data_IF_477729061545
#
_entry.id   IF_477729061545
#
_cell.length_a   1.000
_cell.length_b   1.000
_cell.length_c   1.000
_cell.angle_alpha   90.00
_cell.angle_beta   90.00
_cell.angle_gamma   90.00
#
_symmetry.space_group_name_H-M   'P 1'
#
loop_
_entity.id
_entity.type
_entity.pdbx_description
1 polymer ?
#
# COMPACT_ATOMS: atom_id res chain seq x y z
N UNK A 1 9.19 1.17 -12.45
CA UNK A 1 8.08 0.92 -12.42
C UNK A 1 7.90 1.07 -14.21
N UNK A 2 7.00 -0.30 -14.71
CA UNK A 2 6.49 -0.66 -16.11
C UNK A 2 5.83 0.16 -16.41
N UNK A 3 6.04 1.05 -17.81
CA UNK A 3 4.71 1.62 -17.91
C UNK A 3 3.36 0.82 -18.37
N UNK A 4 2.53 1.18 -17.94
CA UNK A 4 1.23 0.41 -17.89
C UNK A 4 0.95 0.74 -19.60
N UNK A 5 0.46 -0.40 -20.35
CA UNK A 5 0.39 0.03 -21.63
C UNK A 5 -1.08 -0.75 -22.16
N UNK A 6 -2.13 -0.37 -22.90
CA UNK A 6 -3.37 -1.23 -23.38
C UNK A 6 -2.76 -2.35 -24.21
N UNK A 7 -3.41 -3.24 -24.53
CA UNK A 7 -3.36 -4.31 -25.51
C UNK A 7 -2.86 -3.52 -27.08
N UNK A 8 -3.08 -2.37 -27.16
CA UNK A 8 -2.89 -1.51 -28.18
C UNK A 8 -1.53 -0.65 -28.08
N UNK A 9 -0.90 -0.99 -27.29
CA UNK A 9 0.32 0.31 -27.41
C UNK A 9 0.45 1.47 -26.52
N UNK A 10 -1.45 1.76 -26.63
CA UNK A 10 -1.28 3.25 -25.73
C UNK A 10 -0.45 3.02 -24.10
N UNK A 11 -0.36 4.23 -23.72
CA UNK A 11 0.12 4.13 -22.30
C UNK A 11 -1.40 4.48 -21.75
N UNK A 12 -1.81 3.75 -20.54
CA UNK A 12 -2.94 3.61 -19.48
C UNK A 12 -2.57 5.26 -18.90
N UNK A 13 -3.69 5.69 -18.64
CA UNK A 13 -3.81 6.90 -17.95
C UNK A 13 -4.95 6.56 -16.91
N UNK A 14 -4.79 6.44 -15.58
CA UNK A 14 -5.03 5.97 -13.86
C UNK A 14 -6.15 6.26 -13.74
N UNK A 15 -6.04 8.09 -14.15
CA UNK A 15 -7.17 8.60 -13.64
C UNK A 15 -8.47 8.15 -14.12
N UNK A 16 -8.80 8.60 -15.56
CA UNK A 16 -9.47 8.18 -16.96
C UNK A 16 -10.26 6.49 -16.34
N UNK A 17 -9.24 5.49 -15.82
CA UNK A 17 -9.65 4.34 -15.19
C UNK A 17 -10.31 4.21 -14.18
N UNK A 18 -9.51 4.96 -13.32
CA UNK A 18 -10.25 4.92 -11.84
C UNK A 18 -11.88 5.56 -11.82
N UNK A 19 -11.84 6.78 -12.87
CA UNK A 19 -13.37 7.19 -12.59
C UNK A 19 -14.17 6.59 -13.95
N UNK A 20 -13.64 5.39 -14.54
CA UNK A 20 -14.71 4.63 -15.19
C UNK A 20 -15.09 3.54 -14.36
N UNK A 21 -13.91 3.27 -13.47
CA UNK A 21 -14.44 1.70 -13.03
C UNK A 21 -15.19 2.16 -11.59
N UNK A 22 -14.75 3.24 -11.13
CA UNK A 22 -15.94 3.94 -10.11
C UNK A 22 -17.35 4.08 -10.21
N UNK A 23 -17.33 4.91 -11.81
CA UNK A 23 -18.75 5.35 -12.56
C UNK A 23 -19.28 3.95 -12.73
N UNK A 24 -19.16 3.14 -13.51
CA UNK A 24 -19.44 1.52 -13.39
C UNK A 24 -19.37 0.92 -12.20
N UNK A 25 -19.58 1.07 -10.98
CA UNK A 25 -19.62 0.47 -9.78
C UNK A 25 -18.74 -1.19 -9.64
N UNK A 26 -17.38 -0.91 -10.46
CA UNK A 26 -16.41 -2.32 -10.18
C UNK A 26 -15.87 -2.00 -8.79
N UNK A 27 -15.72 -1.51 -8.42
CA UNK A 27 -14.99 -1.29 -6.87
C UNK A 27 -15.58 0.64 -6.41
N UNK A 28 -15.83 0.50 -5.19
CA UNK A 28 -15.62 2.23 -4.25
C UNK A 28 -15.30 2.11 -2.91
N UNK A 29 -14.44 3.05 -2.51
CA UNK A 29 -14.10 2.89 -1.32
C UNK A 29 -15.45 2.68 -0.45
N UNK A 30 -14.65 2.14 0.87
CA UNK A 30 -15.78 1.21 1.81
C UNK A 30 -16.11 2.81 2.41
N UNK A 31 -17.12 2.83 2.94
CA UNK A 31 -17.93 3.65 3.75
C UNK A 31 -18.17 5.36 3.21
N UNK A 32 -17.99 5.35 1.64
CA UNK A 32 -17.41 7.09 1.51
C UNK A 32 -18.60 7.79 2.15
N UNK A 33 -19.68 7.73 2.42
CA UNK A 33 -20.70 8.66 3.06
C UNK A 33 -20.10 8.76 4.54
N UNK A 34 -19.57 7.90 4.66
CA UNK A 34 -19.16 8.92 6.38
C UNK A 34 -17.57 8.91 6.32
N UNK A 35 -16.82 9.45 5.26
CA UNK A 35 -15.61 9.75 4.53
C UNK A 35 -14.36 8.91 4.43
N UNK A 36 -15.16 7.88 3.59
CA UNK A 36 -13.83 6.36 3.54
C UNK A 36 -13.10 6.24 4.22
N UNK A 37 -12.58 4.91 4.45
CA UNK A 37 -11.33 4.43 5.00
C UNK A 37 -10.80 3.99 4.05
N UNK A 38 -9.21 4.42 3.95
CA UNK A 38 -8.04 4.54 3.37
C UNK A 38 -7.87 2.74 3.50
N UNK A 39 -7.83 2.48 1.91
CA UNK A 39 -7.03 0.75 2.48
C UNK A 39 -8.61 -0.19 2.23
N UNK A 40 -10.00 0.61 2.41
CA UNK A 40 -10.79 -0.88 1.78
C UNK A 40 -11.79 -0.12 1.26
N UNK A 41 -12.15 -0.78 0.21
CA UNK A 41 -13.20 -0.63 -1.21
C UNK A 41 -14.06 -2.07 -0.62
N UNK A 42 -15.53 -1.53 -1.13
CA UNK A 42 -16.18 -2.39 -1.77
C UNK A 42 -16.71 -2.79 -3.05
N UNK A 43 -16.45 -4.03 -3.77
CA UNK A 43 -16.78 -4.27 -4.86
C UNK A 43 -18.46 -3.91 -5.41
N UNK A 44 -18.43 -3.55 -6.28
CA UNK A 44 -20.18 -3.40 -6.73
C UNK A 44 -20.23 -4.83 -7.82
N UNK A 45 -21.91 -4.50 -8.08
CA UNK A 45 -22.24 -6.10 -8.80
C UNK A 45 -21.06 -6.40 -10.19
N UNK A 46 -20.80 -5.80 -11.18
CA UNK A 46 -19.79 -6.18 -12.21
C UNK A 46 -18.06 -6.23 -11.07
N UNK A 47 -17.88 -6.03 -10.54
CA UNK A 47 -16.83 -6.34 -9.64
C UNK A 47 -16.59 -7.52 -8.86
N UNK A 48 -17.22 -7.66 -8.28
CA UNK A 48 -17.97 -8.74 -7.78
C UNK A 48 -18.12 -10.08 -8.25
N UNK A 49 -18.83 -9.92 -9.59
CA UNK A 49 -18.54 -11.07 -10.69
C UNK A 49 -17.27 -11.16 -11.55
N UNK A 50 -16.69 -10.15 -11.43
CA UNK A 50 -15.34 -10.05 -12.21
C UNK A 50 -14.49 -11.29 -11.31
N UNK A 51 -14.64 -10.74 -10.11
CA UNK A 51 -13.60 -11.45 -8.97
C UNK A 51 -14.13 -13.12 -9.03
N UNK A 52 -15.35 -13.42 -8.75
CA UNK A 52 -15.63 -14.57 -8.96
C UNK A 52 -15.52 -15.33 -9.98
N UNK A 53 -15.05 -15.02 -11.20
CA UNK A 53 -14.64 -15.54 -12.80
C UNK A 53 -13.24 -15.82 -12.43
N UNK A 54 -12.69 -14.78 -11.69
CA UNK A 54 -11.40 -14.83 -11.40
C UNK A 54 -10.74 -16.03 -11.05
N UNK A 55 -11.37 -16.03 -9.69
CA UNK A 55 -11.35 -17.39 -8.71
C UNK A 55 -11.76 -18.18 -8.92
N UNK A 56 -12.44 -18.69 -10.11
CA UNK A 56 -13.10 -20.05 -10.77
C UNK A 56 -11.77 -20.06 -11.91
N UNK A 57 -11.73 -19.24 -12.15
CA UNK A 57 -10.29 -19.78 -13.21
C UNK A 57 -9.37 -20.12 -12.82
N UNK A 58 -8.66 -19.63 -11.40
CA UNK A 58 -7.21 -19.78 -10.38
C UNK A 58 -7.61 -21.36 -10.18
N UNK A 59 -8.67 -21.69 -9.57
CA UNK A 59 -9.20 -23.10 -9.20
C UNK A 59 -9.33 -24.12 -10.24
N UNK A 60 -10.09 -23.26 -11.30
CA UNK A 60 -9.55 -24.92 -12.62
C UNK A 60 -8.29 -25.03 -12.78
N UNK A 61 -7.18 -23.87 -13.04
CA UNK A 61 -6.14 -23.96 -13.62
C UNK A 61 -4.72 -24.46 -12.48
N UNK A 62 -5.05 -25.13 -11.37
CA UNK A 62 -4.20 -25.01 -10.16
C UNK A 62 -5.11 -26.05 -9.56
N UNK A 63 -6.26 -26.35 -9.13
CA UNK A 63 -6.93 -27.57 -7.71
C UNK A 63 -7.50 -28.14 -8.79
N UNK A 64 -7.62 -28.16 -9.96
CA UNK A 64 -8.59 -29.05 -10.54
C UNK A 64 -7.43 -29.51 -11.82
N UNK A 65 -6.60 -29.12 -12.26
CA UNK A 65 -5.47 -29.83 -13.29
C UNK A 65 -4.23 -30.58 -12.18
N UNK A 66 -4.15 -29.72 -11.25
CA UNK A 66 -2.70 -30.35 -10.45
C UNK A 66 -3.33 -31.24 -9.15
N UNK A 67 -4.85 -31.55 -9.47
CA UNK A 67 -5.45 -32.23 -8.32
C UNK A 67 -4.83 -31.96 -7.02
N UNK A 68 -5.25 -30.63 -6.22
CA UNK A 68 -4.36 -30.30 -4.87
C UNK A 68 -6.16 -30.19 -4.26
N UNK A 69 -5.73 -30.23 -2.85
CA UNK A 69 -6.69 -30.21 -1.83
C UNK A 69 -6.86 -28.94 -1.34
N UNK A 70 -8.07 -28.40 -1.61
CA UNK A 70 -8.74 -27.39 -1.03
C UNK A 70 -9.30 -27.16 -0.02
N UNK A 71 -8.88 -26.15 1.06
CA UNK A 71 -9.60 -26.40 2.29
C UNK A 71 -10.05 -24.79 3.06
N UNK A 72 -11.40 -24.98 3.24
CA UNK A 72 -11.35 -23.28 3.80
C UNK A 72 -10.94 -23.24 5.34
N UNK A 73 -10.64 -22.39 5.97
CA UNK A 73 -9.74 -21.93 7.26
C UNK A 73 -10.08 -20.71 8.19
N UNK A 74 -10.47 -20.96 9.27
CA UNK A 74 -10.87 -19.56 9.92
C UNK A 74 -9.72 -18.19 10.04
N UNK A 75 -10.46 -17.28 9.52
CA UNK A 75 -9.68 -16.04 9.80
C UNK A 75 -8.98 -15.55 11.47
N UNK A 76 -9.82 -16.01 12.15
CA UNK A 76 -9.58 -15.46 13.61
C UNK A 76 -8.38 -16.44 14.17
N UNK A 77 -7.05 -16.24 14.14
CA UNK A 77 -5.88 -16.91 14.76
C UNK A 77 -6.04 -16.40 16.20
N UNK A 78 -5.54 -17.39 16.85
CA UNK A 78 -5.12 -17.72 17.99
C UNK A 78 -3.54 -17.03 18.35
N UNK A 79 -3.54 -15.50 18.87
CA UNK A 79 -2.00 -15.34 18.98
C UNK A 79 -0.79 -16.19 19.25
N UNK A 80 -0.57 -17.27 19.73
CA UNK A 80 0.25 -18.42 20.41
C UNK A 80 0.08 -18.74 18.47
N UNK A 81 -0.38 -19.40 17.55
CA UNK A 81 -0.21 -19.91 16.56
C UNK A 81 0.87 -18.82 15.40
N UNK A 82 0.24 -17.08 15.68
CA UNK A 82 1.22 -16.68 14.93
C UNK A 82 2.58 -16.33 15.32
N UNK A 83 2.55 -16.12 16.73
CA UNK A 83 4.01 -16.25 17.24
C UNK A 83 4.89 -17.34 16.58
N UNK A 84 4.69 -18.61 17.15
CA UNK A 84 5.21 -20.18 16.77
C UNK A 84 5.75 -20.12 14.90
N UNK A 85 4.93 -19.27 14.18
CA UNK A 85 5.22 -19.13 12.49
C UNK A 85 5.71 -17.85 12.31
N UNK A 86 6.52 -17.02 13.68
CA UNK A 86 7.13 -15.72 13.41
C UNK A 86 6.51 -14.82 12.97
N UNK A 87 5.65 -14.53 12.79
CA UNK A 87 4.67 -13.08 12.11
C UNK A 87 4.96 -12.28 13.04
N UNK A 88 5.16 -12.44 14.58
CA UNK A 88 4.70 -11.42 15.55
C UNK A 88 5.79 -10.80 15.81
N UNK A 89 7.09 -11.39 15.07
CA UNK A 89 8.06 -10.45 15.31
C UNK A 89 9.13 -10.36 13.80
N UNK A 90 8.60 -10.80 12.90
CA UNK A 90 9.06 -10.58 11.74
C UNK A 90 8.09 -9.62 10.69
N UNK A 91 6.60 -9.82 10.94
CA UNK A 91 5.87 -9.47 9.93
C UNK A 91 5.88 -7.97 10.27
N UNK A 92 6.08 -7.06 10.19
CA UNK A 92 6.32 -5.66 10.73
C UNK A 92 7.26 -5.20 9.70
N UNK A 93 5.88 -4.05 9.96
CA UNK A 93 6.21 -2.77 8.58
C UNK A 93 7.41 -1.49 9.56
N UNK A 94 8.50 -0.91 8.95
CA UNK A 94 9.10 0.19 9.71
C UNK A 94 8.33 1.57 9.67
N UNK A 95 7.74 2.03 10.39
CA UNK A 95 7.10 3.15 10.27
C UNK A 95 7.94 4.68 11.35
N UNK A 96 8.32 5.57 10.59
CA UNK A 96 8.27 6.86 11.06
C UNK A 96 7.24 8.05 11.40
N UNK A 97 7.40 8.98 12.75
CA UNK A 97 6.19 9.73 12.80
C UNK A 97 7.14 11.01 13.01
N UNK A 98 6.12 12.25 12.62
CA UNK A 98 6.24 13.39 12.79
C UNK A 98 5.83 14.01 13.88
N UNK A 99 6.79 14.08 14.88
CA UNK A 99 6.04 14.81 16.30
C UNK A 99 5.56 16.02 15.95
N UNK A 100 5.42 17.02 15.20
CA UNK A 100 4.85 18.24 14.78
C UNK A 100 3.34 17.49 14.26
N UNK A 101 2.84 17.32 13.63
CA UNK A 101 1.37 16.35 13.34
C UNK A 101 1.08 15.11 13.60
N UNK A 102 1.76 14.45 14.49
CA UNK A 102 1.23 12.83 14.11
C UNK A 102 1.46 11.88 13.11
N UNK A 103 1.83 12.76 11.94
CA UNK A 103 1.43 12.04 10.60
C UNK A 103 2.66 10.76 10.76
N UNK A 104 2.10 9.44 10.45
CA UNK A 104 2.57 8.37 10.46
C UNK A 104 3.37 8.04 8.42
N UNK A 105 4.31 7.83 8.46
CA UNK A 105 4.34 7.33 7.45
C UNK A 105 5.56 6.14 7.49
N UNK A 106 5.34 5.01 6.08
CA UNK A 106 6.19 3.80 6.40
C UNK A 106 7.75 4.46 5.63
N UNK A 107 8.40 3.78 6.32
CA UNK A 107 10.21 4.44 6.29
C UNK A 107 10.69 4.23 4.91
N UNK A 108 10.31 2.93 4.32
CA UNK A 108 10.80 2.50 3.14
C UNK A 108 10.12 3.43 1.91
N UNK A 109 8.82 3.64 2.18
CA UNK A 109 8.06 4.71 0.99
C UNK A 109 8.87 5.97 0.62
N UNK A 110 8.94 6.54 2.29
CA UNK A 110 9.47 8.18 2.41
C UNK A 110 10.97 8.13 1.87
N UNK A 111 11.89 7.17 2.51
CA UNK A 111 12.70 6.79 1.93
C UNK A 111 12.91 6.75 0.04
N UNK A 112 11.80 6.12 -0.43
CA UNK A 112 12.00 6.20 -1.68
C UNK A 112 11.56 7.46 -2.43
N UNK A 113 10.79 7.99 -2.30
CA UNK A 113 9.78 9.25 -2.63
C UNK A 113 11.17 10.13 -2.66
N UNK A 114 11.86 10.43 -1.34
CA UNK A 114 12.63 11.40 -0.92
C UNK A 114 13.66 11.42 -1.82
N UNK A 115 14.42 10.16 -2.49
CA UNK A 115 15.42 9.84 -3.03
C UNK A 115 14.93 10.22 -4.92
N UNK A 116 13.49 9.18 -5.20
CA UNK A 116 13.67 9.58 -6.90
C UNK A 116 13.15 11.04 -6.62
N UNK A 117 12.22 12.21 -5.91
CA UNK A 117 12.78 13.51 -6.06
C UNK A 117 13.42 14.29 -6.22
N UNK A 118 14.89 13.66 -5.65
CA UNK A 118 15.83 14.47 -5.59
C UNK A 118 16.89 13.87 -6.72
N UNK A 119 16.52 12.62 -7.37
CA UNK A 119 17.17 12.42 -8.91
C UNK A 119 15.94 12.98 -9.66
N UNK A 120 14.83 13.33 -9.83
CA UNK A 120 14.03 13.92 -10.58
C UNK A 120 14.35 15.38 -10.72
N UNK A 121 15.07 15.80 -9.37
CA UNK A 121 15.25 17.90 -9.43
C UNK A 121 16.70 17.57 -10.16
N UNK A 122 17.69 16.69 -9.72
CA UNK A 122 18.81 16.39 -10.56
C UNK A 122 18.87 16.57 -12.13
N UNK A 123 17.91 15.31 -12.65
CA UNK A 123 17.88 15.63 -14.19
C UNK A 123 16.95 17.05 -14.40
N UNK A 124 16.29 18.06 -13.88
CA UNK A 124 16.08 18.58 -13.87
C UNK A 124 17.11 20.07 -14.12
N UNK A 125 17.62 19.91 -13.40
CA UNK A 125 18.97 20.95 -12.95
C UNK A 125 20.13 20.41 -14.12
N UNK A 126 20.39 19.50 -15.12
CA UNK A 126 21.08 18.80 -16.06
C UNK A 126 20.45 19.30 -17.06
N UNK A 127 19.25 19.55 -17.38
CA UNK A 127 19.01 20.44 -18.47
C UNK A 127 18.36 19.21 -19.32
N UNK A 128 18.52 17.87 -18.91
CA UNK A 128 17.73 16.81 -19.96
C UNK A 128 16.11 17.35 -20.17
N UNK A 129 15.49 17.24 -20.83
CA UNK A 129 14.17 17.36 -21.43
C UNK A 129 13.69 15.87 -20.80
N UNK A 130 12.92 16.20 -19.49
CA UNK A 130 12.29 14.84 -18.90
C UNK A 130 10.88 15.47 -20.03
N UNK A 131 10.40 14.14 -20.88
CA UNK A 131 9.18 14.23 -21.10
C UNK A 131 8.51 13.96 -20.25
N UNK A 132 7.80 15.29 -19.81
CA UNK A 132 6.72 15.21 -18.50
C UNK A 132 4.99 14.75 -19.26
N UNK A 133 5.51 13.71 -18.86
CA UNK A 133 3.88 13.29 -19.22
C UNK A 133 2.91 13.70 -18.42
N UNK A 134 1.74 14.59 -18.97
CA UNK A 134 0.91 15.18 -18.26
C UNK A 134 -0.18 15.34 -17.10
N UNK A 135 0.21 13.62 -16.70
CA UNK A 135 -0.81 13.51 -15.52
C UNK A 135 -0.49 13.25 -14.24
N UNK A 136 1.08 13.99 -13.96
CA UNK A 136 1.22 14.74 -12.51
C UNK A 136 1.20 15.66 -12.13
N UNK A 137 0.62 16.40 -13.00
CA UNK A 137 -0.13 18.10 -12.86
C UNK A 137 -1.35 17.59 -11.94
N UNK A 138 -2.61 16.63 -12.37
CA UNK A 138 -3.63 16.54 -11.17
C UNK A 138 -3.81 16.29 -10.21
N UNK A 139 -2.98 15.51 -9.44
CA UNK A 139 -2.84 15.26 -8.12
C UNK A 139 -2.21 16.28 -7.37
N UNK A 140 -1.50 17.54 -7.79
CA UNK A 140 -0.54 18.64 -7.33
C UNK A 140 -1.33 19.49 -6.54
N UNK A 141 -2.63 19.41 -6.55
CA UNK A 141 -3.76 20.79 -6.30
C UNK A 141 -4.36 20.65 -4.99
N UNK A 142 -4.29 19.17 -4.33
CA UNK A 142 -4.79 19.34 -3.08
C UNK A 142 -3.37 18.62 -1.57
N UNK A 143 -2.44 19.32 -1.99
CA UNK A 143 -1.13 18.68 -1.02
C UNK A 143 -0.15 19.79 -1.15
N UNK A 144 -0.01 20.54 -0.22
CA UNK A 144 1.09 22.11 -0.38
C UNK A 144 2.44 21.24 -0.94
N UNK A 145 3.07 22.44 -1.30
CA UNK A 145 3.75 22.54 -2.74
C UNK A 145 5.30 22.21 -1.79
N UNK A 146 6.48 21.20 -1.91
CA UNK A 146 7.46 21.26 -0.95
C UNK A 146 8.20 21.64 -2.63
N UNK A 147 9.28 22.48 -1.91
CA UNK A 147 9.90 23.74 -2.52
C UNK A 147 11.58 22.28 -3.59
N UNK A 148 11.54 21.52 -4.21
CA UNK A 148 12.48 21.03 -5.15
C UNK A 148 13.55 21.85 -5.56
N UNK A 149 14.59 22.08 -4.27
CA UNK A 149 16.17 22.72 -4.49
C UNK A 149 16.77 21.89 -5.32
N UNK A 150 16.84 22.51 -7.05
CA UNK A 150 17.18 22.43 -7.60
C UNK A 150 18.71 22.00 -7.43
N UNK A 151 19.30 21.45 -7.08
CA UNK A 151 20.62 21.17 -6.68
C UNK A 151 20.97 19.66 -7.41
N UNK A 152 21.86 20.53 -8.41
CA UNK A 152 23.15 19.08 -9.17
C UNK A 152 24.25 18.20 -8.29
N UNK A 153 23.25 16.95 -7.91
CA UNK A 153 23.82 16.03 -7.26
C UNK A 153 25.14 15.09 -8.19
N UNK A 154 25.95 14.73 -7.69
CA UNK A 154 27.13 14.36 -8.29
C UNK A 154 27.30 12.77 -8.61
N UNK A 155 27.43 12.84 -9.91
CA UNK A 155 27.47 11.22 -10.96
C UNK A 155 27.50 10.13 -9.27
N UNK A 156 28.26 10.42 -8.64
CA UNK A 156 28.53 9.00 -7.95
C UNK A 156 27.30 9.16 -7.02
N UNK A 157 26.63 9.57 -6.74
CA UNK A 157 25.23 9.96 -5.61
C UNK A 157 24.21 9.59 -6.23
N UNK A 158 24.08 9.70 -7.36
CA UNK A 158 22.87 9.48 -8.14
C UNK A 158 22.89 7.40 -8.56
N UNK A 159 24.49 7.44 -8.60
CA UNK A 159 24.25 5.77 -8.62
C UNK A 159 24.07 4.93 -7.19
N UNK A 160 24.19 5.61 -6.67
CA UNK A 160 24.39 5.21 -5.03
C UNK A 160 22.71 5.14 -4.76
N UNK A 161 22.22 6.24 -5.39
CA UNK A 161 20.36 6.19 -4.62
C UNK A 161 19.76 5.81 -5.59
N UNK A 162 20.53 4.85 -6.72
CA UNK A 162 20.12 4.21 -7.63
C UNK A 162 20.31 2.47 -7.40
N UNK A 163 21.18 2.29 -6.84
CA UNK A 163 21.80 1.20 -6.19
C UNK A 163 20.72 0.87 -4.46
N UNK A 164 20.84 2.01 -3.88
CA UNK A 164 19.93 1.73 -2.72
C UNK A 164 18.80 1.58 -2.94
N UNK A 165 18.06 2.33 -4.01
CA UNK A 165 16.32 2.31 -4.34
C UNK A 165 16.26 0.68 -5.40
N UNK A 166 17.32 0.11 -5.64
CA UNK A 166 17.15 -1.19 -6.15
C UNK A 166 17.16 -2.18 -4.94
N UNK A 167 17.79 -1.72 -3.92
CA UNK A 167 17.75 -3.16 -2.52
C UNK A 167 16.90 -2.45 -1.28
N UNK A 168 15.93 -1.56 -1.66
CA UNK A 168 15.02 -0.86 0.11
C UNK A 168 14.10 -2.19 0.53
N UNK A 169 13.91 -3.04 -0.40
CA UNK A 169 13.30 -3.89 0.27
C UNK A 169 14.10 -4.85 1.31
N UNK A 170 15.55 -4.87 0.53
CA UNK A 170 16.18 -5.69 2.06
C UNK A 170 16.89 -5.03 3.23
N UNK A 171 16.71 -3.74 3.53
CA UNK A 171 16.76 -2.92 4.41
C UNK A 171 16.50 -3.38 6.02
N UNK A 172 17.04 -3.34 6.51
CA UNK A 172 16.75 -3.60 8.28
C UNK A 172 16.05 -2.05 9.21
N UNK A 173 15.56 -2.22 9.80
CA UNK A 173 14.98 -0.52 10.57
C UNK A 173 16.49 0.13 10.71
N UNK A 174 17.44 -0.18 11.48
CA UNK A 174 18.87 0.55 12.01
C UNK A 174 19.64 0.91 10.51
N UNK A 175 19.39 -0.09 9.49
CA UNK A 175 19.93 0.31 8.08
C UNK A 175 18.97 1.57 7.58
N UNK A 176 17.82 1.15 8.01
CA UNK A 176 17.02 2.66 7.47
C UNK A 176 17.13 4.09 7.83
N UNK A 177 17.61 3.96 9.39
CA UNK A 177 17.12 4.81 10.51
C UNK A 177 18.82 5.41 9.88
N UNK A 178 19.90 4.96 9.46
CA UNK A 178 20.98 5.97 9.28
C UNK A 178 21.00 6.21 8.01
N UNK A 179 20.15 5.49 7.15
CA UNK A 179 20.21 6.58 5.88
C UNK A 179 19.42 7.38 5.48
N UNK A 180 18.20 7.39 6.42
CA UNK A 180 17.28 8.92 7.34
C UNK A 180 17.93 9.71 7.63
N UNK A 181 18.84 9.31 8.44
CA UNK A 181 20.15 10.24 8.86
C UNK A 181 21.05 10.92 8.63
N UNK A 182 21.87 10.22 7.25
CA UNK A 182 23.03 9.88 6.47
C UNK A 182 22.27 10.99 5.37
N UNK A 183 21.20 11.43 4.83
CA UNK A 183 20.52 11.47 3.76
C UNK A 183 19.38 12.97 4.36
N UNK A 184 19.29 13.35 5.18
CA UNK A 184 18.49 14.43 6.08
C UNK A 184 17.42 14.18 5.81
N UNK A 185 16.84 13.02 6.38
CA UNK A 185 15.28 12.81 5.06
C UNK A 185 14.05 13.50 6.27
N UNK A 186 13.39 14.00 5.52
CA UNK A 186 12.62 14.98 6.26
C UNK A 186 11.42 14.83 5.99
N UNK A 187 9.93 15.37 6.75
CA UNK A 187 9.08 15.01 6.08
C UNK A 187 8.59 16.42 5.04
N UNK A 188 7.78 15.67 4.15
CA UNK A 188 8.19 15.91 3.13
C UNK A 188 6.92 17.56 2.65
N UNK A 189 5.87 17.32 4.05
CA UNK A 189 4.76 18.25 4.22
C UNK A 189 5.30 19.34 5.19
N UNK A 190 6.19 19.22 5.71
CA UNK A 190 6.12 20.42 6.84
C UNK A 190 7.97 20.48 7.22
N UNK A 191 8.31 19.80 6.39
CA UNK A 191 9.98 20.03 6.91
C UNK A 191 10.52 19.63 8.00
N UNK A 192 9.79 18.69 8.49
CA UNK A 192 10.30 18.21 10.00
C UNK A 192 11.14 16.99 9.93
N UNK A 193 11.66 16.90 11.15
CA UNK A 193 12.54 15.82 11.42
C UNK A 193 11.58 14.31 11.81
N UNK A 194 12.19 13.41 10.95
CA UNK A 194 11.47 12.32 11.45
C UNK A 194 11.52 11.61 12.75
N UNK A 195 10.92 11.01 13.56
CA UNK A 195 11.50 10.10 14.33
C UNK A 195 12.14 8.75 14.33
N UNK A 196 12.70 7.94 14.81
CA UNK A 196 13.46 6.94 14.31
C UNK A 196 12.73 5.79 13.80
N UNK A 197 12.99 4.80 13.11
CA UNK A 197 11.98 3.76 12.23
C UNK A 197 11.21 3.01 13.69
N UNK A 198 10.13 2.60 14.03
CA UNK A 198 10.06 1.77 14.91
C UNK A 198 9.17 0.61 14.73
N UNK A 199 9.40 -0.60 14.94
CA UNK A 199 8.58 -1.91 14.27
C UNK A 199 7.35 -1.58 14.24
N UNK A 200 6.56 -1.89 13.43
CA UNK A 200 4.52 -1.79 13.53
C UNK A 200 4.24 -2.82 12.96
N UNK A 201 3.98 -3.90 14.03
CA UNK A 201 2.86 -4.91 13.53
C UNK A 201 1.74 -5.06 12.68
N UNK A 202 1.68 -5.49 11.67
CA UNK A 202 0.76 -5.44 10.20
C UNK A 202 -0.07 -5.96 10.61
N UNK A 203 -0.26 -7.32 11.63
CA UNK A 203 -1.45 -7.87 11.71
C UNK A 203 -2.76 -7.41 12.38
N UNK A 204 -3.71 -7.09 12.46
CA UNK A 204 -4.49 -6.59 13.51
C UNK A 204 -4.89 -7.50 14.75
N UNK A 205 -5.02 -6.79 15.78
CA UNK A 205 -5.25 -7.69 17.25
C UNK A 205 -6.66 -6.67 17.38
N UNK A 206 -7.41 -7.61 17.28
CA UNK A 206 -9.26 -7.75 17.84
C UNK A 206 -8.98 -8.63 19.37
N UNK A 207 -9.68 -7.73 20.14
CA UNK A 207 -9.92 -8.49 21.70
C UNK A 207 -10.65 -9.78 21.20
N UNK A 208 -9.86 -10.44 21.54
CA UNK A 208 -11.27 -11.89 21.53
C UNK A 208 -11.90 -11.65 22.94
N UNK A 209 -13.16 -11.93 23.08
CA UNK A 209 -14.35 -11.73 23.87
C UNK A 209 -13.58 -12.43 25.37
N UNK A 210 -14.24 -11.62 26.38
CA UNK A 210 -14.07 -12.22 27.66
C UNK A 210 -13.88 -13.85 27.64
N UNK A 211 -13.05 -14.19 28.54
CA UNK A 211 -13.63 -15.88 28.89
C UNK A 211 -14.37 -15.94 29.67
N UNK A 212 -15.70 -15.79 29.63
CA UNK A 212 -16.99 -15.58 30.21
C UNK A 212 -18.05 -15.26 29.86
N UNK A 213 -18.83 -15.72 28.65
CA UNK A 213 -20.66 -15.83 28.02
C UNK A 213 -20.17 -16.42 27.22
N UNK A 214 -20.46 -17.21 26.77
CA UNK A 214 -20.97 -18.01 25.53
C UNK A 214 -22.41 -18.25 25.71
N UNK A 215 -23.06 -17.29 25.26
CA UNK A 215 -24.75 -16.96 25.31
C UNK A 215 -24.76 -17.25 24.08
N UNK A 216 -25.28 -18.43 23.67
CA UNK A 216 -25.22 -19.13 22.08
C UNK A 216 -26.60 -18.39 21.75
N UNK A 217 -26.62 -17.39 21.22
CA UNK A 217 -27.79 -16.64 20.43
C UNK A 217 -28.31 -17.50 19.35
N UNK A 218 -29.11 -18.37 19.51
CA UNK A 218 -29.79 -19.34 18.88
C UNK A 218 -30.71 -18.18 17.94
N UNK A 219 -29.80 -18.15 16.64
CA UNK A 219 -30.41 -17.39 15.79
C UNK A 219 -32.21 -18.44 15.59
N UNK A 220 -32.94 -18.60 16.25
CA UNK A 220 -34.25 -18.99 15.47
C UNK A 220 -34.37 -19.17 13.73
N UNK A 221 -34.25 -20.00 13.37
CA UNK A 221 -34.64 -20.48 12.25
C UNK A 221 -36.16 -20.40 11.73
N UNK A 222 -36.44 -19.61 11.22
CA UNK A 222 -37.95 -18.48 10.98
C UNK A 222 -38.38 -20.10 10.24
N UNK A 223 -39.75 -21.04 10.33
CA UNK A 223 -40.09 -21.83 9.51
C UNK A 223 -40.41 -21.57 8.16
N UNK A 224 -39.68 -22.11 7.09
CA UNK A 224 -40.18 -22.23 5.71
C UNK A 224 -41.99 -22.15 5.79
N UNK A 225 -42.32 -21.29 5.68
CA UNK A 225 -43.77 -21.72 5.27
C UNK A 225 -44.17 -22.02 3.60
N UNK A 226 -44.55 -23.63 3.39
CA UNK A 226 -44.95 -24.08 2.13
C UNK A 226 -46.36 -23.31 2.15
N UNK A 227 -46.29 -22.84 0.77
CA UNK A 227 -47.46 -22.65 -0.14
C UNK A 227 -46.97 -22.46 -1.67
#
# INVERSE_FOLDING_TARGET
MATVTTKTGQAVDRLVLDSMLRRRMFYTPSFEIYGGVSGLYDFGPPGTALVANMTELWRKHFVLEEDMLEVDCTMLTPHDILKTSGHVDKFADWMCKDPKNGEIFRADHLVEEVLENRLKGDKEARGQKVEVDAEKEAKKKKKPKNETKAVKLDDALVKEYEEILAQIDNFDGPALEQLITKYDIRNPATDGKVEPPSPSTSCSRPPLAPPATCQVTCVRRLPRVSS
#
